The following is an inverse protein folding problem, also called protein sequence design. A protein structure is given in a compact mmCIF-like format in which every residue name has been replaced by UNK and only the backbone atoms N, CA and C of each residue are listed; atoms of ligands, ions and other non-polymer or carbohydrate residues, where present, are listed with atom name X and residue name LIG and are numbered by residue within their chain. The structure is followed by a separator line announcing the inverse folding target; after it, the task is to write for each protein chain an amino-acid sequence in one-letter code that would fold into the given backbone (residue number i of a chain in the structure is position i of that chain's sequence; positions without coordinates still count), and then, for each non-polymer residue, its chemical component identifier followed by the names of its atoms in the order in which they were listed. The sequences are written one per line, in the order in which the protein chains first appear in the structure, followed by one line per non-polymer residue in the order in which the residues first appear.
data_IF_203064690990
#
_entry.id   IF_203064690990
#
_cell.length_a   1.000
_cell.length_b   1.000
_cell.length_c   1.000
_cell.angle_alpha   90.00
_cell.angle_beta   90.00
_cell.angle_gamma   90.00
#
_symmetry.space_group_name_H-M   'P 1'
#
loop_
_entity.id
_entity.type
_entity.pdbx_description
1 polymer ?
#
# COMPACT_ATOMS: atom_id res chain seq x y z
N UNK A 1 -19.86 -11.75 7.79
CA UNK A 1 -20.55 -10.39 7.90
C UNK A 1 -21.01 -9.83 6.84
N UNK A 2 -21.70 -8.67 6.42
CA UNK A 2 -22.02 -7.91 5.82
C UNK A 2 -20.50 -7.00 6.05
N UNK A 3 -19.39 -6.48 5.20
CA UNK A 3 -18.55 -5.81 5.30
C UNK A 3 -18.95 -4.16 4.54
N UNK A 4 -19.64 -3.37 5.68
CA UNK A 4 -19.74 -1.97 4.95
C UNK A 4 -18.44 -1.19 4.37
N UNK A 5 -18.82 -0.80 3.18
CA UNK A 5 -17.78 0.04 3.01
C UNK A 5 -18.48 1.63 3.06
N UNK A 6 -17.22 2.32 3.50
CA UNK A 6 -18.24 3.86 4.03
C UNK A 6 -17.59 4.66 2.84
N UNK A 7 -18.22 5.10 1.79
CA UNK A 7 -16.87 5.82 0.84
C UNK A 7 -17.26 7.20 1.10
N UNK A 8 -16.40 8.43 1.77
CA UNK A 8 -16.91 9.72 2.47
C UNK A 8 -15.98 10.06 0.84
N UNK A 9 -16.74 10.67 -0.29
CA UNK A 9 -16.56 11.76 -1.24
C UNK A 9 -16.93 13.05 -0.77
N UNK A 10 -15.98 14.38 -0.83
CA UNK A 10 -16.33 15.73 -0.39
C UNK A 10 -15.70 16.34 -1.49
N UNK A 11 -15.81 15.92 -2.60
CA UNK A 11 -15.14 17.22 -3.52
C UNK A 11 -17.14 16.79 -4.58
N UNK A 12 -17.55 17.98 -4.40
CA UNK A 12 -18.44 19.05 -5.45
C UNK A 12 -18.16 18.94 -6.61
N UNK A 13 -18.09 18.35 -7.66
CA UNK A 13 -17.99 18.37 -8.80
C UNK A 13 -19.17 19.44 -9.60
N UNK A 14 -18.73 20.63 -9.16
CA UNK A 14 -19.13 21.70 -10.00
C UNK A 14 -19.29 21.24 -11.92
N UNK A 15 -20.65 20.61 -12.13
CA UNK A 15 -20.72 20.79 -13.42
C UNK A 15 -21.95 19.60 -13.53
N UNK A 16 -22.82 18.61 -12.42
CA UNK A 16 -23.48 18.02 -13.14
C UNK A 16 -24.65 18.83 -11.92
N UNK A 17 -25.24 19.22 -12.83
CA UNK A 17 -26.60 19.90 -12.75
C UNK A 17 -27.99 18.39 -12.63
N UNK A 18 -28.12 18.27 -11.49
CA UNK A 18 -29.06 17.44 -10.64
C UNK A 18 -28.71 15.84 -11.42
N UNK A 19 -28.15 15.66 -10.09
CA UNK A 19 -28.13 14.08 -9.31
C UNK A 19 -29.19 14.13 -7.90
N UNK A 20 -30.00 13.22 -8.48
CA UNK A 20 -31.41 13.10 -7.20
C UNK A 20 -30.80 12.17 -6.17
N UNK A 21 -31.38 12.18 -5.17
CA UNK A 21 -31.17 12.11 -3.27
C UNK A 21 -30.41 10.60 -2.79
N UNK A 22 -29.96 9.69 -3.97
CA UNK A 22 -29.22 8.69 -3.54
C UNK A 22 -28.53 8.11 -4.91
N UNK A 23 -28.04 8.17 -4.97
CA UNK A 23 -26.67 7.29 -6.28
C UNK A 23 -25.90 5.99 -5.68
N UNK A 24 -26.33 5.09 -6.07
CA UNK A 24 -25.84 3.90 -5.81
C UNK A 24 -24.82 3.73 -7.68
N UNK A 25 -23.83 3.65 -7.31
CA UNK A 25 -22.90 3.35 -8.83
C UNK A 25 -22.38 2.04 -8.44
N UNK A 26 -22.90 0.74 -9.18
CA UNK A 26 -22.80 0.16 -9.23
C UNK A 26 -21.12 -0.46 -10.06
N UNK A 27 -20.23 -0.11 -9.78
CA UNK A 27 -19.04 -0.35 -10.06
C UNK A 27 -18.15 -2.21 -9.79
N UNK A 28 -18.08 -2.94 -10.40
CA UNK A 28 -17.57 -4.46 -9.75
C UNK A 28 -17.89 -5.14 -9.00
N UNK A 29 -19.64 -4.99 -8.90
CA UNK A 29 -19.83 -6.09 -7.82
C UNK A 29 -20.14 -5.39 -6.54
N UNK A 30 -20.14 -4.43 -5.90
CA UNK A 30 -19.95 -4.05 -4.72
C UNK A 30 -20.70 -2.47 -4.57
N UNK A 31 -21.78 -2.84 -3.01
CA UNK A 31 -22.44 -1.75 -3.14
C UNK A 31 -21.71 -0.83 -2.13
N UNK A 32 -21.34 0.81 -3.24
CA UNK A 32 -20.56 1.64 -2.72
C UNK A 32 -21.91 2.74 -2.58
N UNK A 33 -21.93 3.17 -0.82
CA UNK A 33 -22.70 4.20 -0.63
C UNK A 33 -21.67 5.61 -0.52
N UNK A 34 -22.21 6.49 -1.40
CA UNK A 34 -21.78 8.35 -1.12
C UNK A 34 -22.63 8.78 0.06
N UNK A 35 -21.81 8.84 0.80
CA UNK A 35 -22.36 9.35 2.00
C UNK A 35 -21.89 11.25 1.79
N UNK A 36 -22.75 12.29 0.90
CA UNK A 36 -22.95 13.55 0.78
C UNK A 36 -22.60 13.85 1.68
N UNK A 37 -21.93 15.18 1.51
CA UNK A 37 -21.69 15.99 2.86
C UNK A 37 -22.85 16.14 4.43
N UNK A 38 -24.26 16.18 3.98
CA UNK A 38 -25.01 16.63 4.79
C UNK A 38 -25.24 15.13 5.57
N UNK A 39 -25.39 13.79 5.12
CA UNK A 39 -25.73 12.97 6.12
C UNK A 39 -24.81 12.29 7.49
N UNK A 40 -22.97 13.07 7.30
CA UNK A 40 -22.72 12.90 8.46
C UNK A 40 -23.20 13.23 9.35
N UNK A 41 -24.29 14.87 9.17
CA UNK A 41 -25.03 15.42 10.43
C UNK A 41 -25.74 14.47 10.86
N UNK A 42 -26.51 13.46 10.01
CA UNK A 42 -27.80 12.69 10.41
C UNK A 42 -26.94 11.34 11.40
N UNK A 43 -25.73 11.06 11.00
CA UNK A 43 -24.96 9.85 11.71
C UNK A 43 -24.47 10.44 13.00
N UNK A 44 -23.89 12.09 13.19
CA UNK A 44 -24.10 12.78 14.21
C UNK A 44 -25.42 13.04 14.83
N UNK A 45 -26.55 13.29 14.47
CA UNK A 45 -27.85 13.81 15.39
C UNK A 45 -28.61 12.61 16.18
N UNK A 46 -28.63 11.34 15.40
CA UNK A 46 -29.56 10.19 15.86
C UNK A 46 -28.72 9.51 16.24
N UNK A 47 -29.48 8.89 18.02
CA UNK A 47 -29.00 8.30 19.18
C UNK A 47 -29.27 7.12 18.35
N UNK A 48 -27.90 6.49 17.35
CA UNK A 48 -27.73 5.22 16.98
C UNK A 48 -26.80 4.25 18.56
N UNK A 49 -26.95 3.03 18.93
CA UNK A 49 -25.83 3.11 19.55
C UNK A 49 -25.01 2.30 19.13
N UNK A 50 -23.71 3.01 19.13
CA UNK A 50 -22.05 2.32 18.38
C UNK A 50 -22.26 0.19 17.96
N UNK A 51 -23.09 0.65 16.86
CA UNK A 51 -22.66 -0.66 15.99
C UNK A 51 -21.09 -0.89 16.55
N UNK A 52 -21.54 -2.36 16.56
CA UNK A 52 -19.83 -3.22 16.88
C UNK A 52 -19.20 -2.96 15.40
N UNK A 53 -18.54 -2.08 15.13
CA UNK A 53 -17.90 -2.00 13.96
C UNK A 53 -16.35 -3.13 13.55
N UNK A 54 -16.49 -4.20 13.76
CA UNK A 54 -15.39 -5.16 14.30
C UNK A 54 -15.03 -5.38 12.41
N UNK A 55 -15.88 -5.10 11.15
CA UNK A 55 -15.48 -5.27 10.00
C UNK A 55 -15.71 -3.78 8.88
N UNK A 56 -15.58 -2.80 9.57
CA UNK A 56 -16.06 -1.58 8.11
C UNK A 56 -14.30 -1.67 7.74
N UNK A 57 -14.66 -1.57 6.59
CA UNK A 57 -13.61 -0.54 5.41
C UNK A 57 -13.77 0.43 5.50
N UNK A 58 -13.38 1.50 6.01
CA UNK A 58 -13.92 3.21 5.76
C UNK A 58 -12.67 3.59 4.58
N UNK A 59 -12.84 3.97 3.26
CA UNK A 59 -12.54 4.60 2.10
C UNK A 59 -12.61 6.20 2.38
N UNK A 60 -11.83 7.06 2.49
CA UNK A 60 -12.35 8.41 2.88
C UNK A 60 -10.93 9.41 1.52
N UNK A 61 -11.42 9.87 0.70
CA UNK A 61 -10.73 11.35 0.03
C UNK A 61 -10.86 12.70 0.96
N UNK A 62 -9.81 12.92 1.47
CA UNK A 62 -9.48 13.72 2.50
C UNK A 62 -9.27 15.15 1.81
N UNK A 63 -10.70 15.81 2.29
CA UNK A 63 -10.64 17.25 1.65
C UNK A 63 -10.79 17.99 2.56
N UNK A 64 -10.59 17.71 4.16
CA UNK A 64 -10.82 18.88 4.93
C UNK A 64 -10.32 18.40 6.61
N UNK A 65 -9.92 19.08 7.75
CA UNK A 65 -9.27 18.28 8.79
C UNK A 65 -10.81 18.38 9.85
N UNK A 66 -11.76 18.85 9.65
CA UNK A 66 -13.12 18.30 10.43
C UNK A 66 -13.13 16.85 10.37
N UNK A 67 -13.36 16.22 8.84
CA UNK A 67 -13.80 14.97 8.62
C UNK A 67 -12.45 13.88 9.71
N UNK A 68 -11.22 13.93 9.51
CA UNK A 68 -9.99 13.41 10.05
C UNK A 68 -10.68 13.15 11.98
N UNK A 69 -10.52 14.49 12.41
CA UNK A 69 -11.25 14.74 13.77
C UNK A 69 -12.52 13.52 14.19
N UNK A 70 -13.18 13.31 13.42
CA UNK A 70 -14.63 12.69 13.64
C UNK A 70 -14.06 11.61 12.99
N UNK A 71 -13.51 10.68 12.38
CA UNK A 71 -12.83 9.20 11.61
C UNK A 71 -11.94 8.87 13.16
N UNK A 72 -11.18 9.78 13.88
CA UNK A 72 -9.93 9.96 15.24
C UNK A 72 -11.51 9.09 16.38
N UNK A 73 -12.79 9.41 16.30
CA UNK A 73 -13.23 8.67 17.31
C UNK A 73 -13.70 7.35 17.13
N UNK A 74 -13.39 7.03 16.24
CA UNK A 74 -13.86 5.50 15.65
C UNK A 74 -13.05 4.75 16.23
N UNK A 75 -12.84 4.39 17.55
CA UNK A 75 -11.31 3.88 18.32
C UNK A 75 -11.72 2.26 18.17
N UNK A 76 -12.48 1.41 17.68
CA UNK A 76 -12.72 0.27 16.96
C UNK A 76 -12.26 0.07 15.77
N UNK A 77 -11.78 0.71 14.81
CA UNK A 77 -11.67 0.63 13.19
C UNK A 77 -10.63 0.57 13.06
N UNK A 78 -10.36 -1.24 12.53
CA UNK A 78 -9.55 -2.01 11.55
C UNK A 78 -9.14 -1.97 10.66
N UNK A 79 -9.78 -0.87 9.88
CA UNK A 79 -9.32 -1.19 8.25
C UNK A 79 -9.54 0.65 8.10
N UNK A 80 -8.71 1.45 7.38
CA UNK A 80 -8.33 2.67 7.15
C UNK A 80 -7.69 2.85 5.72
N UNK A 81 -8.84 3.58 4.32
CA UNK A 81 -7.68 3.80 3.48
C UNK A 81 -7.74 5.60 3.50
N UNK A 82 -7.25 5.99 3.33
CA UNK A 82 -7.12 7.59 2.97
C UNK A 82 -6.39 7.99 2.06
N UNK A 83 -7.15 8.58 1.21
CA UNK A 83 -6.43 9.54 -0.14
C UNK A 83 -6.19 10.74 0.58
N UNK A 84 -5.10 11.32 0.58
CA UNK A 84 -4.74 12.58 0.83
C UNK A 84 -3.94 13.65 -0.40
N UNK A 85 -4.40 12.94 -1.80
CA UNK A 85 -3.93 13.78 -2.69
C UNK A 85 -4.30 14.95 -2.70
N UNK A 86 -3.78 15.75 -3.22
CA UNK A 86 -3.97 17.06 -3.42
C UNK A 86 -4.78 17.43 -4.68
N UNK A 87 -5.96 17.10 -4.83
CA UNK A 87 -6.52 17.62 -6.59
C UNK A 87 -6.71 19.28 -6.42
N UNK A 88 -5.61 19.83 -7.05
CA UNK A 88 -5.39 21.25 -7.89
C UNK A 88 -6.16 21.28 -8.70
N UNK A 89 -7.57 21.71 -9.15
CA UNK A 89 -8.17 22.10 -10.48
C UNK A 89 -7.27 23.13 -11.68
N UNK A 90 -6.12 23.76 -11.20
CA UNK A 90 -5.56 24.28 -12.02
C UNK A 90 -3.91 23.98 -11.68
N UNK A 91 -3.28 23.71 -13.07
CA UNK A 91 -1.61 23.43 -13.21
C UNK A 91 -1.24 24.96 -13.25
N UNK A 92 -0.43 24.36 -12.00
CA UNK A 92 0.81 24.95 -11.55
C UNK A 92 1.66 24.15 -10.12
N UNK A 93 2.93 23.77 -10.82
CA UNK A 93 4.02 23.29 -9.93
C UNK A 93 4.30 24.40 -9.17
N UNK A 94 3.82 24.35 -7.97
CA UNK A 94 4.39 25.39 -6.98
C UNK A 94 4.14 24.91 -5.98
N UNK A 95 5.38 23.84 -5.13
CA UNK A 95 5.44 23.55 -3.73
C UNK A 95 4.59 24.29 -2.64
N UNK A 96 3.55 23.98 -2.66
CA UNK A 96 3.12 24.52 -1.68
C UNK A 96 3.42 24.44 -0.20
N UNK A 97 3.49 25.65 0.35
CA UNK A 97 3.89 25.02 2.38
C UNK A 97 2.93 23.98 2.48
N UNK A 98 3.46 23.02 3.26
CA UNK A 98 2.37 21.64 3.46
C UNK A 98 1.11 22.42 4.55
N UNK A 99 0.22 21.89 4.11
CA UNK A 99 -0.99 22.15 4.73
C UNK A 99 -0.98 21.55 6.59
N UNK A 100 0.02 22.07 7.15
CA UNK A 100 0.50 21.40 8.33
C UNK A 100 -0.27 20.71 9.12
N UNK A 101 -1.90 21.81 9.77
CA UNK A 101 -2.47 21.70 10.22
C UNK A 101 -3.85 20.08 9.84
N UNK A 102 -3.73 20.05 8.17
CA UNK A 102 -3.64 18.64 7.62
C UNK A 102 -2.93 17.31 8.34
N UNK A 103 -1.76 17.75 7.97
CA UNK A 103 -1.06 16.50 8.50
C UNK A 103 -1.03 16.63 9.78
N UNK A 104 -0.80 17.76 11.17
CA UNK A 104 -1.09 17.54 12.21
C UNK A 104 -2.23 16.64 12.96
N UNK A 105 -3.60 16.71 11.85
CA UNK A 105 -4.67 16.06 11.91
C UNK A 105 -5.15 14.84 11.81
N UNK A 106 -4.06 14.33 10.90
CA UNK A 106 -3.89 13.34 10.40
C UNK A 106 -3.12 12.00 11.18
N UNK A 107 -1.17 12.63 11.82
CA UNK A 107 -0.99 12.18 12.78
C UNK A 107 -1.64 11.22 14.12
N UNK A 108 -3.10 12.94 14.71
CA UNK A 108 -3.21 12.98 16.19
C UNK A 108 -4.16 11.32 15.41
N UNK A 109 -5.14 11.69 14.30
CA UNK A 109 -6.07 10.03 13.61
C UNK A 109 -5.01 8.90 13.93
N UNK A 110 -4.16 9.01 13.55
CA UNK A 110 -3.30 7.45 13.53
C UNK A 110 -2.90 6.98 14.71
N UNK A 111 -2.49 8.21 15.46
CA UNK A 111 -1.91 8.11 17.25
C UNK A 111 -3.60 7.36 17.79
N UNK A 112 -4.90 7.48 17.80
CA UNK A 112 -6.03 7.73 17.95
C UNK A 112 -5.98 6.27 17.67
N UNK A 113 -5.80 5.45 16.93
CA UNK A 113 -6.34 4.46 16.25
C UNK A 113 -5.12 2.97 16.32
N UNK A 114 -4.25 3.70 16.82
CA UNK A 114 -3.40 2.92 17.19
C UNK A 114 -3.59 1.36 17.60
N UNK A 115 -4.09 1.35 18.81
CA UNK A 115 -4.60 -0.21 19.36
C UNK A 115 -5.41 -0.98 18.37
N UNK A 116 -6.30 -0.54 17.31
CA UNK A 116 -7.09 -1.01 16.57
C UNK A 116 -7.26 -1.02 14.96
N UNK A 117 -6.19 -0.56 14.48
CA UNK A 117 -5.78 -0.91 13.12
C UNK A 117 -5.48 -1.69 12.44
N UNK A 118 -5.55 -2.45 11.69
CA UNK A 118 -5.32 -3.93 11.15
C UNK A 118 -4.57 -3.71 9.93
N UNK A 119 -5.25 -2.78 8.87
CA UNK A 119 -5.43 -2.78 7.55
C UNK A 119 -5.13 -0.57 7.48
N UNK A 120 -4.06 -0.37 7.24
CA UNK A 120 -4.05 1.19 6.73
C UNK A 120 -3.68 1.16 5.19
N UNK A 121 -4.11 1.71 4.23
CA UNK A 121 -4.09 2.60 2.81
C UNK A 121 -3.77 3.71 3.01
N UNK A 122 -2.86 4.42 2.53
CA UNK A 122 -2.56 6.41 2.53
C UNK A 122 -1.74 5.90 1.20
N UNK A 123 -2.34 7.44 0.49
CA UNK A 123 -2.59 7.57 -1.09
C UNK A 123 -2.37 8.89 -0.83
N UNK A 124 -0.68 9.74 -1.14
CA UNK A 124 -0.52 10.89 -1.07
C UNK A 124 0.32 11.26 -2.22
N UNK A 125 0.23 12.64 -3.10
CA UNK A 125 1.17 12.96 -4.23
C UNK A 125 1.89 14.38 -3.68
N UNK A 126 1.42 14.91 -2.45
CA UNK A 126 1.89 15.92 -2.19
C UNK A 126 3.79 16.03 -1.35
N UNK A 127 3.74 14.68 -1.16
CA UNK A 127 5.70 14.75 -1.03
C UNK A 127 5.61 15.19 0.60
N UNK A 128 4.46 14.62 1.30
CA UNK A 128 4.18 14.65 3.00
C UNK A 128 4.56 13.67 3.18
N UNK A 129 4.25 12.43 2.36
CA UNK A 129 3.83 11.05 3.24
C UNK A 129 4.69 10.61 3.95
N UNK A 130 6.23 10.66 3.88
CA UNK A 130 7.30 10.79 4.62
C UNK A 130 7.11 11.78 6.28
N UNK A 131 7.22 12.94 6.30
CA UNK A 131 6.96 13.81 7.82
C UNK A 131 6.09 12.84 8.40
N UNK A 132 4.62 12.73 7.53
CA UNK A 132 3.36 12.21 8.70
C UNK A 132 3.79 10.92 9.02
N UNK A 133 4.24 9.84 8.91
CA UNK A 133 4.80 9.06 8.78
C UNK A 133 5.91 8.84 10.03
N UNK A 134 6.61 10.10 9.77
CA UNK A 134 7.85 10.25 11.29
C UNK A 134 7.59 10.68 12.42
N UNK A 135 6.21 11.96 11.91
CA UNK A 135 6.21 12.11 13.04
C UNK A 135 4.72 11.55 14.00
N UNK A 136 4.48 10.16 13.79
CA UNK A 136 4.15 9.25 14.50
C UNK A 136 4.62 9.21 15.91
N UNK A 137 3.69 9.87 16.97
CA UNK A 137 4.23 9.39 18.90
C UNK A 137 3.79 8.16 18.92
N UNK A 138 2.25 7.80 18.29
CA UNK A 138 1.95 5.72 18.87
C UNK A 138 1.45 5.46 17.06
N UNK A 139 2.65 4.74 16.77
CA UNK A 139 2.29 4.41 15.78
C UNK A 139 1.50 2.85 15.73
N UNK A 140 0.91 2.75 14.30
CA UNK A 140 -0.46 1.53 14.64
C UNK A 140 0.55 0.36 14.86
N UNK A 141 1.01 -0.46 15.41
CA UNK A 141 2.25 -1.51 15.27
C UNK A 141 1.45 -2.72 15.25
N UNK A 142 -0.12 -2.78 15.59
CA UNK A 142 -0.85 -4.07 15.29
C UNK A 142 -1.32 -4.11 13.60
N UNK A 143 -0.79 -3.76 12.96
CA UNK A 143 -1.23 -3.87 11.60
C UNK A 143 -1.00 -4.83 10.98
N UNK A 144 -2.10 -5.63 9.78
CA UNK A 144 -1.66 -6.81 9.16
C UNK A 144 -1.17 -6.43 7.53
N UNK A 145 -1.59 -5.21 7.22
CA UNK A 145 -1.78 -4.96 5.77
C UNK A 145 -1.20 -3.19 5.42
N UNK A 146 -0.48 -3.00 5.14
CA UNK A 146 -0.56 -1.58 4.63
C UNK A 146 0.29 -1.41 3.27
N UNK A 147 -0.53 -0.58 2.56
CA UNK A 147 -0.77 0.13 1.38
C UNK A 147 -0.31 1.87 1.17
N UNK A 148 1.06 2.18 0.64
CA UNK A 148 1.32 3.62 0.45
C UNK A 148 1.85 3.85 -0.98
N UNK A 149 1.21 5.05 -1.50
CA UNK A 149 1.47 5.30 -2.26
C UNK A 149 1.47 7.01 -1.85
N UNK A 150 2.61 6.84 -2.79
CA UNK A 150 3.58 8.49 -2.50
C UNK A 150 4.80 8.34 -1.76
N UNK A 151 5.68 9.98 -1.28
CA UNK A 151 7.34 9.75 -1.59
C UNK A 151 7.85 9.67 -0.56
N UNK A 152 8.30 8.70 -0.18
CA UNK A 152 9.13 8.44 1.33
C UNK A 152 10.68 8.68 1.63
N UNK A 153 10.90 7.94 0.47
CA UNK A 153 12.56 8.16 0.33
C UNK A 153 12.92 6.87 1.80
N UNK A 154 12.47 6.99 3.03
CA UNK A 154 13.27 6.41 3.84
C UNK A 154 12.08 5.85 5.07
N UNK A 155 12.11 4.64 5.36
CA UNK A 155 11.02 3.97 6.32
C UNK A 155 11.14 4.26 8.33
N UNK A 156 10.57 5.35 8.30
CA UNK A 156 10.43 5.44 10.13
C UNK A 156 10.77 4.27 11.02
N UNK A 157 11.47 4.65 11.77
CA UNK A 157 12.23 3.37 13.22
C UNK A 157 11.12 2.31 13.29
N UNK A 158 9.59 2.69 13.54
CA UNK A 158 8.36 1.68 13.96
C UNK A 158 8.20 1.12 12.70
N UNK A 159 8.69 1.14 11.45
CA UNK A 159 8.43 -0.07 10.99
C UNK A 159 8.84 -1.34 11.14
N UNK A 160 10.43 -1.30 12.04
CA UNK A 160 10.52 -2.66 12.71
C UNK A 160 9.86 -3.12 13.45
N UNK A 161 9.38 -2.70 14.07
CA UNK A 161 8.38 -3.28 15.39
C UNK A 161 7.16 -3.70 14.79
N UNK A 162 6.80 -3.84 13.13
CA UNK A 162 5.57 -3.72 12.73
C UNK A 162 5.59 -6.11 12.80
N UNK A 163 5.28 -6.65 13.98
CA UNK A 163 5.73 -8.14 14.29
C UNK A 163 4.46 -8.77 14.06
N UNK A 164 3.05 -7.75 13.73
CA UNK A 164 2.10 -8.33 12.69
C UNK A 164 1.83 -8.35 11.23
N UNK A 165 2.80 -7.81 10.65
CA UNK A 165 2.26 -7.25 9.22
C UNK A 165 2.57 -8.45 8.16
N UNK A 166 1.87 -8.80 7.85
CA UNK A 166 1.37 -9.98 6.54
C UNK A 166 2.09 -9.52 5.50
N UNK A 167 1.07 -7.85 5.31
CA UNK A 167 1.68 -7.93 3.77
C UNK A 167 1.91 -6.36 3.56
N UNK A 168 3.04 -5.65 2.88
CA UNK A 168 3.56 -4.62 2.33
C UNK A 168 3.31 -4.14 1.28
N UNK A 169 2.47 -3.45 0.86
CA UNK A 169 2.38 -2.37 -0.88
C UNK A 169 2.79 -1.10 -0.46
N UNK A 170 3.99 -1.25 -1.85
CA UNK A 170 4.37 0.21 -1.59
C UNK A 170 4.67 0.57 -3.24
N UNK A 171 4.35 1.86 -3.50
CA UNK A 171 4.12 2.23 -5.02
C UNK A 171 4.47 4.23 -4.71
N UNK A 172 5.57 4.60 -5.34
CA UNK A 172 5.73 5.93 -5.45
C UNK A 172 6.27 6.29 -4.70
N UNK A 173 6.71 5.28 -3.82
CA UNK A 173 7.39 5.42 -2.40
C UNK A 173 9.19 6.21 -2.61
N UNK A 174 9.69 5.76 -3.80
CA UNK A 174 10.77 6.16 -4.11
C UNK A 174 12.27 5.71 -2.93
N UNK A 175 11.80 4.68 -2.26
CA UNK A 175 12.68 4.27 -1.07
C UNK A 175 14.19 3.97 -1.50
N UNK A 176 15.18 4.33 -0.83
CA UNK A 176 16.32 3.73 -0.86
C UNK A 176 16.49 2.82 -0.89
N UNK A 177 17.69 1.83 -1.57
CA UNK A 177 17.51 0.42 -1.54
C UNK A 177 18.23 -0.45 -0.21
N UNK A 178 18.42 0.37 1.13
CA UNK A 178 19.07 -0.04 2.13
C UNK A 178 17.79 0.01 3.57
N UNK A 179 16.93 1.50 2.46
CA UNK A 179 15.52 1.19 3.53
C UNK A 179 14.48 -0.04 3.76
N UNK A 180 15.13 -0.74 2.32
CA UNK A 180 13.86 -2.35 2.12
C UNK A 180 14.70 -2.93 3.21
N UNK A 181 16.18 -3.07 3.74
CA UNK A 181 16.76 -3.64 4.74
C UNK A 181 15.98 -3.75 6.16
N UNK A 182 15.32 -3.22 6.45
CA UNK A 182 14.18 -2.69 7.61
C UNK A 182 13.17 -3.94 7.54
N UNK A 183 12.75 -4.08 6.21
CA UNK A 183 11.76 -4.83 5.97
C UNK A 183 12.03 -6.58 5.86
N UNK A 184 13.06 -6.79 6.13
CA UNK A 184 13.81 -7.91 6.08
C UNK A 184 13.98 -8.71 7.53
N UNK A 185 13.53 -7.91 8.52
CA UNK A 185 13.47 -8.44 9.61
C UNK A 185 11.87 -9.13 10.21
N UNK A 186 11.19 -8.46 9.76
CA UNK A 186 9.87 -8.70 9.92
C UNK A 186 9.45 -10.11 9.85
N UNK A 187 8.49 -10.77 11.57
CA UNK A 187 8.84 -11.86 11.04
C UNK A 187 7.50 -12.41 10.60
N UNK A 188 6.30 -11.49 10.64
CA UNK A 188 5.26 -12.31 9.95
C UNK A 188 5.22 -11.47 8.52
N UNK A 189 5.78 -10.69 8.12
CA UNK A 189 5.95 -10.60 6.30
C UNK A 189 5.90 -11.92 5.67
N UNK A 190 4.76 -11.78 4.71
CA UNK A 190 4.46 -13.11 3.83
C UNK A 190 4.45 -12.65 2.45
N UNK A 191 4.08 -11.27 2.42
CA UNK A 191 3.61 -10.39 1.00
C UNK A 191 4.41 -9.85 0.76
N UNK A 192 5.80 -9.32 0.12
CA UNK A 192 6.52 -7.84 -0.44
C UNK A 192 5.87 -7.32 -2.15
N UNK A 193 5.16 -6.08 -2.13
CA UNK A 193 4.59 -5.58 -3.52
C UNK A 193 5.67 -4.80 -3.52
N UNK A 194 6.31 -4.51 -4.46
CA UNK A 194 7.46 -3.02 -4.58
C UNK A 194 6.81 -3.18 -5.79
N UNK A 195 5.81 -2.03 -6.35
CA UNK A 195 5.21 -1.44 -7.87
C UNK A 195 5.78 -0.22 -8.17
N UNK A 196 5.40 -0.12 -8.82
CA UNK A 196 5.86 1.40 -9.76
C UNK A 196 6.63 2.30 -8.94
N UNK A 197 7.79 2.80 -9.28
CA UNK A 197 8.51 4.14 -8.25
C UNK A 197 8.46 3.23 -7.16
N UNK A 198 8.60 2.26 -6.53
CA UNK A 198 8.63 1.95 -5.00
C UNK A 198 10.28 2.06 -4.94
N UNK A 199 11.25 2.25 -5.41
CA UNK A 199 12.21 2.33 -5.04
C UNK A 199 12.74 3.63 -6.18
N UNK A 200 13.80 4.03 -5.80
CA UNK A 200 14.87 4.90 -6.00
C UNK A 200 15.64 5.04 -7.51
N UNK A 201 15.41 5.97 -8.42
CA UNK A 201 16.51 5.09 -9.40
C UNK A 201 18.02 5.24 -9.28
N UNK A 202 18.17 3.77 -8.83
CA UNK A 202 19.63 3.42 -8.41
C UNK A 202 20.30 2.25 -9.87
N UNK A 203 21.45 2.08 -10.33
CA UNK A 203 22.33 1.17 -11.33
C UNK A 203 22.51 0.05 -10.36
N UNK A 204 22.27 -0.23 -9.45
CA UNK A 204 22.15 -1.36 -8.79
C UNK A 204 21.49 -1.95 -8.43
N UNK A 205 21.39 -3.14 -8.24
CA UNK A 205 20.26 -4.32 -8.32
C UNK A 205 19.72 -4.10 -6.77
N UNK A 206 18.31 -4.57 -6.35
CA UNK A 206 17.77 -4.99 -5.25
C UNK A 206 18.26 -6.43 -4.78
N UNK A 207 19.38 -6.64 -3.80
CA UNK A 207 20.09 -8.07 -3.30
C UNK A 207 19.13 -8.80 -1.94
N UNK A 208 18.47 -9.66 -2.46
CA UNK A 208 17.86 -11.08 -1.71
C UNK A 208 18.95 -11.43 -1.47
N UNK A 209 19.53 -12.11 0.22
CA UNK A 209 20.30 -12.46 0.71
C UNK A 209 19.98 -13.56 1.20
N UNK A 210 20.83 -14.52 2.22
CA UNK A 210 20.37 -15.51 3.35
C UNK A 210 19.75 -15.04 4.46
N UNK A 211 20.07 -13.28 4.87
CA UNK A 211 19.99 -13.14 6.02
C UNK A 211 18.62 -12.77 6.40
N UNK A 212 17.73 -12.19 5.65
CA UNK A 212 16.21 -11.99 5.87
C UNK A 212 14.90 -12.16 5.14
N UNK A 213 14.01 -11.92 5.11
CA UNK A 213 12.47 -12.52 4.38
C UNK A 213 12.09 -13.50 4.42
N UNK A 214 12.58 -14.65 5.38
CA UNK A 214 12.41 -15.99 6.12
C UNK A 214 10.59 -16.35 5.70
N UNK A 215 10.05 -15.53 6.26
CA UNK A 215 8.48 -15.51 6.56
C UNK A 215 7.69 -15.24 4.75
N UNK A 216 8.73 -14.65 3.95
CA UNK A 216 8.16 -14.36 2.76
C UNK A 216 7.53 -15.49 2.01
N UNK A 217 6.73 -15.31 0.99
CA UNK A 217 5.84 -16.15 0.46
C UNK A 217 5.19 -16.03 -1.34
N UNK A 218 5.24 -13.97 -1.17
CA UNK A 218 5.18 -13.71 -2.54
C UNK A 218 5.77 -12.76 -2.79
N UNK A 219 6.53 -12.38 -3.44
CA UNK A 219 7.13 -11.43 -4.09
C UNK A 219 6.57 -11.02 -5.02
N UNK A 220 5.95 -9.11 -5.29
CA UNK A 220 5.95 -8.81 -6.82
C UNK A 220 6.62 -7.81 -6.90
N UNK A 221 7.63 -7.30 -8.03
CA UNK A 221 8.20 -6.17 -8.56
C UNK A 221 7.98 -5.86 -9.70
N UNK A 222 7.70 -4.59 -9.46
CA UNK A 222 7.32 -4.01 -10.87
C UNK A 222 8.27 -2.78 -11.20
N UNK A 223 8.86 -3.29 -12.16
CA UNK A 223 10.37 -2.39 -12.76
C UNK A 223 11.56 -2.86 -11.83
N UNK A 224 11.73 -3.36 -10.85
CA UNK A 224 12.91 -3.45 -9.88
C UNK A 224 13.67 -4.21 -10.59
N UNK A 225 15.05 -3.77 -10.76
CA UNK A 225 15.89 -4.58 -10.53
C UNK A 225 16.82 -5.37 -9.50
N UNK A 226 16.75 -6.70 -9.60
CA UNK A 226 16.67 -7.80 -8.11
C UNK A 226 17.94 -8.73 -8.42
N UNK A 227 18.74 -8.73 -7.57
CA UNK A 227 19.83 -10.27 -7.54
C UNK A 227 19.29 -11.34 -6.72
N UNK A 228 19.31 -12.40 -6.88
CA UNK A 228 18.88 -13.54 -5.43
C UNK A 228 20.09 -13.84 -5.11
N UNK A 229 20.96 -13.95 -3.83
CA UNK A 229 22.06 -14.90 -3.95
C UNK A 229 21.65 -16.30 -3.02
N UNK A 230 22.53 -16.66 -3.23
CA UNK A 230 22.38 -18.22 -1.96
C UNK A 230 21.38 -18.35 -1.01
N UNK A 231 20.60 -18.87 -0.86
CA UNK A 231 19.93 -19.20 0.59
C UNK A 231 18.72 -18.09 0.54
N UNK A 232 18.35 -17.17 -0.43
CA UNK A 232 17.12 -15.95 -1.12
C UNK A 232 16.21 -16.47 -0.56
N UNK A 233 15.62 -15.79 0.07
CA UNK A 233 13.82 -16.07 0.47
C UNK A 233 13.26 -17.44 0.41
N UNK A 234 14.15 -18.63 1.76
CA UNK A 234 13.84 -19.98 1.58
C UNK A 234 12.40 -20.60 2.09
N UNK A 235 11.23 -19.46 2.08
CA UNK A 235 9.66 -19.98 1.93
C UNK A 235 9.00 -19.18 0.55
N UNK A 236 9.74 -18.65 -0.55
CA UNK A 236 9.31 -17.81 -1.59
C UNK A 236 8.23 -19.18 -2.52
N UNK A 237 7.22 -18.75 -2.47
CA UNK A 237 6.18 -19.33 -3.73
C UNK A 237 5.70 -18.95 -5.26
N UNK A 238 5.32 -17.91 -4.65
CA UNK A 238 5.19 -16.86 -6.00
C UNK A 238 5.89 -15.94 -6.35
N UNK A 239 6.71 -15.68 -7.61
CA UNK A 239 7.37 -14.71 -8.15
C UNK A 239 6.34 -13.90 -9.06
N UNK A 240 5.89 -12.57 -8.89
CA UNK A 240 5.18 -11.72 -9.66
C UNK A 240 6.24 -10.39 -10.09
N UNK A 241 6.66 -10.63 -11.58
CA UNK A 241 7.73 -9.71 -12.55
C UNK A 241 6.58 -8.89 -13.58
N UNK A 242 6.53 -7.61 -12.99
CA UNK A 242 5.58 -7.03 -14.27
C UNK A 242 6.31 -5.62 -14.73
N UNK A 243 6.11 -4.84 -16.16
CA UNK A 243 7.17 -3.64 -16.42
C UNK A 243 8.17 -3.82 -17.04
N UNK A 244 8.88 -2.98 -16.64
CA UNK A 244 10.13 -2.74 -17.63
C UNK A 244 11.62 -3.08 -16.63
N UNK A 245 11.97 -4.48 -17.98
CA UNK A 245 13.58 -5.41 -16.97
C UNK A 245 14.39 -5.18 -18.15
N UNK A 246 15.51 -4.88 -18.14
CA UNK A 246 16.98 -5.01 -18.58
C UNK A 246 17.21 -6.31 -19.14
N UNK A 247 17.98 -6.67 -19.46
CA UNK A 247 18.41 -7.96 -19.55
C UNK A 247 18.89 -9.26 -18.51
N UNK A 248 19.91 -7.90 -17.67
CA UNK A 248 20.65 -8.02 -16.22
C UNK A 248 19.43 -7.67 -15.23
N UNK A 249 18.78 -7.44 -15.49
CA UNK A 249 17.62 -6.51 -14.04
C UNK A 249 17.33 -8.13 -13.29
N UNK A 250 17.26 -9.46 -13.79
CA UNK A 250 16.96 -10.10 -12.53
C UNK A 250 18.32 -11.80 -12.75
N UNK A 251 18.80 -11.49 -11.74
CA UNK A 251 19.75 -12.84 -11.51
C UNK A 251 19.42 -12.97 -10.43
N UNK A 252 20.05 -14.99 -10.52
CA UNK A 252 19.99 -15.78 -9.42
C UNK A 252 18.78 -16.61 -8.98
N UNK A 253 17.85 -16.41 -9.84
CA UNK A 253 16.75 -16.99 -9.64
C UNK A 253 16.78 -18.63 -9.49
N UNK A 254 17.97 -19.21 -9.81
CA UNK A 254 18.00 -20.66 -9.25
C UNK A 254 18.31 -21.54 -7.92
N UNK A 255 18.49 -20.01 -7.15
CA UNK A 255 18.44 -20.12 -5.98
C UNK A 255 17.04 -19.82 -5.12
N UNK A 256 15.90 -20.12 -5.39
CA UNK A 256 15.35 -19.98 -5.33
C UNK A 256 14.38 -21.02 -4.69
N UNK A 257 14.67 -21.82 -4.01
CA UNK A 257 14.07 -23.54 -3.91
C UNK A 257 13.07 -23.94 -3.59
N UNK A 258 12.62 -23.10 -3.15
CA UNK A 258 10.86 -22.82 -2.89
C UNK A 258 9.82 -22.39 -3.77
N UNK A 259 9.93 -22.06 -4.97
CA UNK A 259 9.15 -21.02 -5.74
C UNK A 259 8.55 -22.43 -6.15
N UNK A 260 7.25 -21.93 -6.77
CA UNK A 260 5.84 -23.01 -7.73
C UNK A 260 5.51 -22.04 -8.88
N UNK A 261 5.54 -20.64 -8.35
CA UNK A 261 4.76 -19.90 -9.96
C UNK A 261 5.69 -18.93 -9.71
N UNK A 262 5.95 -18.92 -11.37
CA UNK A 262 6.07 -17.68 -11.81
C UNK A 262 5.36 -17.33 -12.84
N UNK A 263 5.06 -15.24 -12.85
CA UNK A 263 3.81 -14.97 -13.61
C UNK A 263 4.83 -13.72 -14.25
N UNK A 264 5.15 -13.68 -15.46
CA UNK A 264 5.39 -12.45 -15.89
C UNK A 264 4.46 -11.37 -16.76
N UNK A 265 4.96 -10.41 -16.68
CA UNK A 265 3.86 -8.99 -17.70
C UNK A 265 4.43 -8.22 -18.05
N UNK A 266 5.98 -8.67 -18.68
CA UNK A 266 6.75 -8.11 -18.95
C UNK A 266 7.25 -7.37 -20.51
N UNK A 267 7.68 -6.24 -21.06
CA UNK A 267 7.56 -6.41 -22.54
C UNK A 267 8.92 -6.80 -23.10
N UNK A 268 10.20 -7.09 -22.25
CA UNK A 268 11.46 -8.29 -22.81
C UNK A 268 11.72 -9.71 -23.10
N UNK A 269 11.08 -9.74 -24.57
CA UNK A 269 11.13 -10.93 -24.64
C UNK A 269 11.79 -12.32 -24.61
N UNK A 270 13.52 -11.26 -24.55
CA UNK A 270 14.79 -11.97 -24.20
C UNK A 270 14.57 -12.43 -22.72
N UNK A 271 14.51 -11.56 -21.82
CA UNK A 271 14.70 -11.44 -20.63
C UNK A 271 13.20 -12.81 -20.23
N UNK A 272 12.21 -12.41 -20.76
CA UNK A 272 11.25 -13.94 -20.59
C UNK A 272 11.65 -15.04 -20.78
N UNK A 273 12.33 -15.57 -22.08
CA UNK A 273 12.82 -16.76 -22.48
C UNK A 273 13.92 -17.34 -21.75
N UNK A 274 14.79 -16.66 -21.65
CA UNK A 274 15.67 -16.63 -20.32
C UNK A 274 15.24 -17.17 -19.07
N UNK A 275 14.09 -16.32 -18.50
CA UNK A 275 13.73 -16.78 -17.08
C UNK A 275 12.60 -18.34 -17.18
N UNK A 276 12.20 -18.29 -18.98
CA UNK A 276 11.57 -19.22 -19.01
C UNK A 276 12.43 -20.69 -19.09
N UNK A 277 13.86 -20.81 -19.63
CA UNK A 277 14.77 -21.46 -19.80
C UNK A 277 15.12 -21.78 -18.52
N UNK A 278 15.67 -20.93 -17.58
CA UNK A 278 15.52 -21.27 -15.92
C UNK A 278 14.27 -21.56 -14.88
N UNK A 279 13.42 -21.66 -15.08
CA UNK A 279 12.06 -22.08 -14.95
C UNK A 279 11.92 -23.78 -15.35
N UNK A 280 12.14 -24.13 -16.17
CA UNK A 280 12.18 -25.24 -16.96
C UNK A 280 13.12 -26.03 -16.25
N UNK A 281 14.15 -25.53 -16.07
CA UNK A 281 15.49 -26.44 -15.08
C UNK A 281 15.75 -26.71 -13.69
N UNK A 282 14.90 -25.36 -13.37
CA UNK A 282 14.67 -25.49 -11.86
C UNK A 282 14.36 -26.33 -10.79
N UNK A 283 14.85 -26.50 -9.87
CA UNK A 283 14.49 -27.78 -9.17
C UNK A 283 13.02 -28.24 -8.86
N UNK A 284 12.58 -27.28 -8.49
CA UNK A 284 10.72 -27.11 -8.56
C UNK A 284 9.78 -26.94 -9.58
N UNK A 285 10.22 -27.34 -10.66
CA UNK A 285 9.75 -27.15 -11.93
C UNK A 285 8.72 -25.75 -11.54
N UNK A 286 8.86 -24.93 -11.67
CA UNK A 286 7.80 -23.72 -11.37
C UNK A 286 7.08 -23.08 -12.77
N UNK A 287 5.74 -23.21 -12.39
CA UNK A 287 5.24 -23.24 -13.59
C UNK A 287 5.31 -21.67 -13.40
N UNK A 288 5.21 -21.32 -15.08
CA UNK A 288 5.43 -20.33 -15.87
C UNK A 288 4.14 -20.04 -16.46
N UNK A 289 4.10 -18.74 -16.42
CA UNK A 289 3.13 -18.04 -16.17
C UNK A 289 3.16 -16.54 -16.91
N UNK A 290 2.60 -16.59 -18.49
CA UNK A 290 2.83 -15.10 -19.27
C UNK A 290 1.50 -14.69 -19.53
N UNK A 291 1.68 -13.13 -19.32
CA UNK A 291 -0.16 -12.44 -19.86
C UNK A 291 -0.42 -11.98 -20.72
#
# INVERSE_FOLDING_TARGET
CPSFIVVICSSFVRGCRSIDRTTYIWCSGVLVAFILSGLLSLLCCQNYPLVNILGLALTITVTNSIVLRQIGKLTQLQKLSIDFTVRNGRTDVHIFPEDTRRTEHFVELLSKLDSCLRSLTILDNSNGLGQILNNLHRPPVLLHNIYLVGFIQTLPDWFSSLNRIVKITLRFTFLLRDAVQVLKILPALTQLVLGFNSLDECDEQLVFDCNGFKGLKLLHLESVDVRFEEGALPNIQWLKLIGYFGNQSISGMQHLHSLKEIYLDIRNQRLQEMLRTTARVHLNRSKFVIA
#
